data_IF_994636323429
#
_entry.id   IF_994636323429
#
_cell.length_a   1.000
_cell.length_b   1.000
_cell.length_c   1.000
_cell.angle_alpha   90.00
_cell.angle_beta   90.00
_cell.angle_gamma   90.00
#
_symmetry.space_group_name_H-M   'P 1'
#
loop_
_entity.id
_entity.type
_entity.pdbx_description
1 polymer ?
#
# COMPACT_ATOMS: atom_id res chain seq x y z
N UNK A 1 28.69 18.94 15.29
CA UNK A 1 28.94 17.55 14.52
C UNK A 1 27.68 17.66 13.60
N UNK A 2 28.43 18.42 11.89
CA UNK A 2 27.44 18.76 10.87
C UNK A 2 26.70 17.23 10.65
N UNK A 3 25.55 17.22 10.44
CA UNK A 3 24.71 15.89 9.96
C UNK A 3 25.47 16.16 8.08
N UNK A 4 26.36 15.56 7.67
CA UNK A 4 26.48 14.80 6.31
C UNK A 4 25.50 14.54 5.96
N UNK A 5 24.56 15.44 5.00
CA UNK A 5 23.25 14.88 4.10
C UNK A 5 24.52 13.84 2.88
N UNK A 6 24.21 12.57 3.44
CA UNK A 6 25.25 11.91 2.22
C UNK A 6 23.99 11.54 1.03
N UNK A 7 24.37 12.17 0.03
CA UNK A 7 23.37 12.09 -0.92
C UNK A 7 23.10 10.47 -1.34
N UNK A 8 21.68 10.49 -1.32
CA UNK A 8 21.00 9.58 -1.67
C UNK A 8 21.24 8.68 -3.00
N UNK A 9 21.61 7.49 -3.17
CA UNK A 9 22.51 6.71 -4.18
C UNK A 9 21.30 6.46 -4.72
N UNK A 10 21.71 5.87 -6.24
CA UNK A 10 20.43 5.62 -7.14
C UNK A 10 20.03 4.09 -6.58
N UNK A 11 20.79 3.33 -5.95
CA UNK A 11 20.46 2.07 -5.36
C UNK A 11 19.70 1.60 -4.18
N UNK A 12 20.01 3.10 -3.51
CA UNK A 12 19.29 3.24 -2.07
C UNK A 12 17.60 3.59 -2.57
N UNK A 13 17.52 4.75 -3.63
CA UNK A 13 16.40 4.93 -3.73
C UNK A 13 15.05 3.91 -4.64
N UNK A 14 15.98 3.53 -5.23
CA UNK A 14 15.26 1.73 -5.95
C UNK A 14 15.09 0.69 -4.70
N UNK A 15 16.25 0.65 -3.95
CA UNK A 15 15.68 -0.56 -2.86
C UNK A 15 14.56 0.32 -1.93
N UNK A 16 14.68 1.76 -1.27
CA UNK A 16 13.28 2.53 -0.93
C UNK A 16 11.98 2.22 -1.88
N UNK A 17 12.09 2.54 -3.43
CA UNK A 17 11.09 1.80 -3.97
C UNK A 17 10.50 0.59 -3.76
N UNK A 18 11.00 -0.51 -3.95
CA UNK A 18 11.01 -2.21 -3.63
C UNK A 18 10.28 -2.08 -2.66
N UNK A 19 10.63 -1.97 -0.97
CA UNK A 19 10.31 -1.88 -0.01
C UNK A 19 8.46 -0.84 -0.01
N UNK A 20 8.43 0.22 -0.76
CA UNK A 20 6.91 0.59 -0.83
C UNK A 20 6.50 0.03 -1.62
N UNK A 21 6.93 -0.66 -2.56
CA UNK A 21 5.86 -1.70 -3.48
C UNK A 21 5.57 -2.94 -2.56
N UNK A 22 6.69 -3.24 -1.73
CA UNK A 22 6.06 -4.46 -0.95
C UNK A 22 5.06 -3.76 -0.20
N UNK A 23 5.21 -3.16 0.83
CA UNK A 23 4.50 -2.41 1.60
C UNK A 23 3.14 -2.55 1.13
N UNK A 24 2.97 -1.73 -0.05
CA UNK A 24 1.57 -1.51 -0.67
C UNK A 24 1.03 -2.88 -1.07
N UNK A 25 1.84 -4.03 -1.69
CA UNK A 25 1.38 -5.12 -1.66
C UNK A 25 0.62 -5.76 -1.05
N UNK A 26 1.34 -5.99 0.09
CA UNK A 26 1.01 -6.55 1.52
C UNK A 26 -0.11 -5.71 2.32
N UNK A 27 -0.32 -4.51 1.98
CA UNK A 27 -1.07 -3.62 2.85
C UNK A 27 -3.02 -3.90 1.71
N UNK A 28 -2.21 -3.82 0.43
CA UNK A 28 -3.90 -4.67 -0.70
C UNK A 28 -4.11 -5.87 -0.41
N UNK A 29 -3.50 -6.71 -0.24
CA UNK A 29 -3.46 -7.90 -0.13
C UNK A 29 -4.33 -7.98 0.98
N UNK A 30 -3.93 -7.76 2.26
CA UNK A 30 -4.53 -8.42 4.01
C UNK A 30 -6.30 -7.24 3.52
N UNK A 31 -6.07 -6.00 2.97
CA UNK A 31 -7.04 -5.54 3.00
C UNK A 31 -8.11 -6.11 1.83
N UNK A 32 -7.98 -6.36 1.01
CA UNK A 32 -8.51 -7.06 -0.08
C UNK A 32 -9.46 -8.26 0.61
N UNK A 33 -8.61 -8.93 1.26
CA UNK A 33 -8.65 -10.14 1.97
C UNK A 33 -10.10 -9.78 2.88
N UNK A 34 -10.08 -8.85 4.00
CA UNK A 34 -10.46 -8.57 5.42
C UNK A 34 -11.51 -7.99 4.20
N UNK A 35 -11.95 -7.39 3.04
CA UNK A 35 -12.81 -6.67 2.83
C UNK A 35 -13.62 -7.71 2.03
N UNK A 36 -13.26 -9.04 1.41
CA UNK A 36 -14.11 -9.76 0.92
C UNK A 36 -14.47 -10.75 2.32
N UNK A 37 -14.46 -10.93 2.96
CA UNK A 37 -14.68 -12.03 4.31
C UNK A 37 -15.25 -11.06 5.28
N UNK A 38 -15.24 -9.77 5.80
CA UNK A 38 -15.76 -8.83 6.51
C UNK A 38 -16.45 -7.98 5.96
N UNK A 39 -16.49 -7.43 5.21
CA UNK A 39 -17.32 -6.17 4.08
C UNK A 39 -18.33 -7.15 3.29
N UNK A 40 -18.03 -7.80 2.68
CA UNK A 40 -18.98 -8.16 1.75
C UNK A 40 -20.46 -9.51 2.32
N UNK A 41 -21.55 -8.70 2.76
CA UNK A 41 -22.27 -9.86 2.98
C UNK A 41 -22.91 -10.87 2.03
N UNK A 42 -23.71 -11.67 2.46
CA UNK A 42 -24.35 -13.43 1.60
C UNK A 42 -24.50 -12.78 -0.18
N UNK A 43 -25.14 -11.55 -0.30
CA UNK A 43 -25.41 -11.33 -1.26
C UNK A 43 -24.58 -10.22 -2.02
N UNK A 44 -23.08 -10.44 -1.76
CA UNK A 44 -22.33 -9.91 -2.36
C UNK A 44 -22.29 -8.31 -2.28
N UNK A 45 -23.02 -7.67 -1.21
CA UNK A 45 -22.85 -6.26 -0.91
C UNK A 45 -21.95 -6.12 -0.06
N UNK A 46 -21.01 -4.92 -0.18
CA UNK A 46 -20.11 -4.19 0.74
C UNK A 46 -21.11 -3.60 1.67
N UNK A 47 -21.01 -3.98 3.25
CA UNK A 47 -21.49 -2.95 4.39
C UNK A 47 -20.95 -1.73 4.05
N UNK A 48 -21.78 -0.84 4.55
CA UNK A 48 -21.51 0.02 4.24
C UNK A 48 -20.57 0.88 5.61
N UNK A 49 -20.52 0.10 6.81
CA UNK A 49 -19.78 0.33 7.59
C UNK A 49 -17.81 0.11 6.72
N UNK A 50 -17.83 -0.67 6.32
CA UNK A 50 -17.07 -1.04 5.69
C UNK A 50 -16.12 -0.23 4.64
N UNK A 51 -16.19 0.81 4.30
CA UNK A 51 -16.24 1.91 3.27
C UNK A 51 -14.42 2.70 3.33
N UNK A 52 -14.43 2.29 4.61
CA UNK A 52 -12.73 2.68 5.38
C UNK A 52 -12.21 1.57 4.69
N UNK A 53 -12.22 0.60 4.35
CA UNK A 53 -11.19 -0.70 3.73
C UNK A 53 -11.48 -0.41 2.18
N UNK A 54 -12.24 0.03 1.81
CA UNK A 54 -12.33 0.79 0.29
C UNK A 54 -11.60 1.52 0.28
N UNK A 55 -11.49 2.45 1.49
CA UNK A 55 -10.34 3.77 0.86
C UNK A 55 -8.68 3.23 1.60
N UNK A 56 -8.81 2.05 2.13
CA UNK A 56 -7.42 1.84 2.84
C UNK A 56 -7.01 1.18 1.12
N UNK A 57 -7.84 0.39 0.69
CA UNK A 57 -7.75 -0.66 -0.76
C UNK A 57 -6.86 0.18 -1.63
N UNK A 58 -7.94 1.58 -1.73
CA UNK A 58 -7.04 2.23 -2.87
C UNK A 58 -5.59 2.99 -2.32
N UNK A 59 -5.41 3.37 -1.43
CA UNK A 59 -4.53 4.09 -1.03
C UNK A 59 -3.27 3.15 -0.61
N UNK A 60 -3.44 2.02 -0.38
CA UNK A 60 -2.64 0.88 -0.59
C UNK A 60 -2.33 0.55 -2.35
N UNK A 61 -3.02 0.61 -2.74
CA UNK A 61 -2.85 0.68 -4.26
C UNK A 61 -1.84 1.53 -4.85
N UNK A 62 -2.42 2.61 -4.54
CA UNK A 62 -1.31 4.05 -5.12
C UNK A 62 -0.28 4.00 -4.54
N UNK A 63 0.07 3.59 -3.27
CA UNK A 63 1.48 3.57 -2.35
C UNK A 63 2.39 2.55 -3.35
N UNK A 64 1.62 0.97 -3.81
CA UNK A 64 2.26 0.25 -4.58
C UNK A 64 2.68 1.10 -6.03
N UNK A 65 1.48 1.07 -6.72
CA UNK A 65 2.10 1.96 -7.84
C UNK A 65 3.35 3.32 -7.87
N UNK A 66 3.06 4.10 -6.61
CA UNK A 66 3.83 5.10 -6.56
C UNK A 66 5.22 4.26 -6.05
N UNK A 67 5.78 3.29 -5.43
CA UNK A 67 6.93 2.30 -5.20
C UNK A 67 7.33 2.14 -6.58
N UNK A 68 5.64 1.39 -7.29
CA UNK A 68 6.85 1.06 -8.71
C UNK A 68 7.18 1.80 -9.89
N UNK A 69 6.37 3.29 -9.74
CA UNK A 69 7.38 4.22 -10.50
C UNK A 69 8.32 5.02 -10.15
N UNK A 70 8.72 4.90 -8.80
CA UNK A 70 10.18 5.34 -8.17
C UNK A 70 11.17 4.34 -8.07
N UNK A 71 10.87 2.96 -8.12
CA UNK A 71 11.97 1.96 -8.08
C UNK A 71 12.20 2.09 -9.18
#
# INVERSE_FOLDING_TARGET
>A
MIPTHQPLTVKDLNQIGVAVTLVGFVGFTLTLWLLVWLGMDKEGRLRRSFKWLAIALVASYAIMLWGLTKA
#
